data_IF_208580760635
#
_entry.id   IF_208580760635
#
_cell.length_a   1.000
_cell.length_b   1.000
_cell.length_c   1.000
_cell.angle_alpha   90.00
_cell.angle_beta   90.00
_cell.angle_gamma   90.00
#
_symmetry.space_group_name_H-M   'P 1'
#
loop_
_entity.id
_entity.type
_entity.pdbx_description
1 polymer ?
#
# COMPACT_ATOMS: atom_id res chain seq x y z
N UNK A 1 18.87 -0.02 -13.73
CA UNK A 1 18.84 -0.21 -12.24
C UNK A 1 17.21 -0.17 -11.82
N UNK A 2 17.35 -1.21 -10.91
CA UNK A 2 15.94 -1.61 -11.12
C UNK A 2 15.06 -0.75 -9.86
N UNK A 3 13.95 -0.54 -9.81
CA UNK A 3 13.17 0.54 -8.76
C UNK A 3 13.27 -0.07 -7.27
N UNK A 4 14.23 0.53 -6.85
CA UNK A 4 13.74 0.09 -5.35
C UNK A 4 13.33 0.87 -4.80
N UNK A 5 12.01 0.08 -4.22
CA UNK A 5 10.72 0.66 -3.62
C UNK A 5 9.95 -0.22 -2.55
N UNK A 6 10.08 0.73 -1.43
CA UNK A 6 8.87 -0.16 -0.49
C UNK A 6 7.75 0.73 0.26
N UNK A 7 6.24 0.47 -0.53
CA UNK A 7 5.16 1.56 -0.26
C UNK A 7 4.33 1.68 0.64
N UNK A 8 4.63 0.64 1.69
CA UNK A 8 3.81 -0.01 2.75
C UNK A 8 4.91 -0.70 4.24
N UNK A 9 4.53 0.53 4.92
CA UNK A 9 6.25 0.91 6.12
C UNK A 9 4.98 1.33 7.19
N UNK A 10 4.92 0.91 8.59
CA UNK A 10 4.15 1.25 9.84
C UNK A 10 5.71 2.26 10.59
N UNK A 11 5.03 3.01 11.01
CA UNK A 11 6.01 4.03 12.44
C UNK A 11 5.17 4.03 13.61
N UNK A 12 5.49 4.76 14.73
CA UNK A 12 5.20 5.08 16.11
C UNK A 12 3.78 5.93 15.94
N UNK A 13 3.03 6.04 14.55
CA UNK A 13 1.79 7.04 15.22
C UNK A 13 0.47 5.38 14.74
N UNK A 14 1.06 4.38 14.13
CA UNK A 14 0.49 2.66 14.74
C UNK A 14 1.26 2.36 15.57
N UNK A 15 1.51 0.60 15.41
CA UNK A 15 1.97 -0.25 15.59
C UNK A 15 3.59 -0.39 15.42
N UNK A 16 4.02 0.48 14.51
CA UNK A 16 5.65 0.51 13.92
C UNK A 16 6.28 0.97 15.16
N UNK A 17 7.74 0.19 15.39
CA UNK A 17 8.69 0.67 16.56
C UNK A 17 9.45 1.50 16.07
N UNK A 18 9.40 2.49 15.54
CA UNK A 18 10.27 3.53 14.69
C UNK A 18 9.68 4.54 14.28
N UNK A 19 10.14 5.84 14.39
CA UNK A 19 9.79 7.06 14.47
C UNK A 19 9.80 7.41 12.88
N UNK A 20 9.12 7.93 11.84
CA UNK A 20 9.20 8.51 10.46
C UNK A 20 10.31 9.18 9.82
N UNK A 21 10.77 9.52 10.40
CA UNK A 21 12.34 10.27 10.31
C UNK A 21 13.32 9.26 10.56
N UNK A 22 13.44 8.07 11.24
CA UNK A 22 14.50 6.87 11.10
C UNK A 22 13.98 6.15 10.19
N UNK A 23 13.08 5.73 10.20
CA UNK A 23 12.17 5.05 8.37
C UNK A 23 13.12 5.54 7.39
N UNK A 24 12.61 6.88 7.06
CA UNK A 24 13.22 7.69 6.12
C UNK A 24 14.86 7.76 5.90
N UNK A 25 15.28 8.10 7.09
CA UNK A 25 16.76 7.56 7.13
C UNK A 25 17.33 6.67 6.47
N UNK A 26 16.99 5.18 6.91
CA UNK A 26 17.26 4.43 6.48
C UNK A 26 16.58 4.24 5.44
N UNK A 27 15.70 4.07 4.68
CA UNK A 27 15.31 3.87 3.48
C UNK A 27 16.37 4.36 2.25
N UNK A 28 16.81 5.71 2.87
CA UNK A 28 18.08 6.20 2.28
C UNK A 28 19.23 5.69 2.02
N UNK A 29 19.89 5.07 3.21
CA UNK A 29 21.03 4.41 3.36
C UNK A 29 20.86 2.97 2.36
N UNK A 30 19.62 2.61 2.25
CA UNK A 30 19.13 1.14 1.49
C UNK A 30 19.10 1.55 -0.19
N UNK A 31 19.17 2.76 -0.34
CA UNK A 31 18.99 3.67 -1.64
C UNK A 31 17.90 3.38 -2.31
N UNK A 32 16.51 3.35 -1.87
CA UNK A 32 15.27 3.17 -1.97
C UNK A 32 15.11 4.58 -2.28
N UNK A 33 14.05 4.45 -4.06
CA UNK A 33 13.85 5.08 -4.57
C UNK A 33 12.60 6.02 -4.13
N UNK A 34 11.56 4.85 -3.68
CA UNK A 34 10.19 5.36 -3.43
C UNK A 34 9.82 4.96 -2.42
N UNK A 35 9.70 5.49 -1.29
CA UNK A 35 8.94 4.95 0.24
C UNK A 35 7.44 5.26 0.84
N UNK A 36 7.03 4.28 0.87
CA UNK A 36 5.67 4.42 1.19
C UNK A 36 5.39 4.37 2.89
N UNK A 37 4.96 5.45 3.73
CA UNK A 37 4.38 5.26 4.53
C UNK A 37 3.02 4.85 4.66
N UNK A 38 2.17 4.28 5.49
CA UNK A 38 1.16 3.57 5.15
C UNK A 38 0.99 2.98 6.72
N UNK A 39 0.45 3.95 8.23
CA UNK A 39 -0.10 3.46 9.23
C UNK A 39 -0.78 2.95 9.09
N UNK A 40 -1.77 2.31 10.08
CA UNK A 40 -2.95 1.73 10.14
C UNK A 40 -3.91 2.83 10.88
N UNK A 41 -5.12 2.95 9.99
CA UNK A 41 -6.29 3.63 10.37
C UNK A 41 -7.63 2.79 10.25
N UNK A 42 -7.93 3.64 11.44
CA UNK A 42 -9.40 2.72 11.93
C UNK A 42 -9.07 1.15 11.94
N UNK A 43 -10.11 0.86 12.87
CA UNK A 43 -9.48 -0.85 13.48
C UNK A 43 -10.42 -1.00 14.68
N UNK A 44 -9.99 -2.09 15.26
CA UNK A 44 -9.99 -3.21 16.88
C UNK A 44 -9.23 -2.33 17.79
N UNK A 45 -9.27 -2.42 18.87
CA UNK A 45 -8.09 -2.49 20.37
C UNK A 45 -7.04 -3.50 20.07
N UNK A 46 -6.65 -4.59 19.13
CA UNK A 46 -5.89 -5.22 18.79
C UNK A 46 -4.10 -5.04 18.55
N UNK A 47 -4.01 -3.39 18.05
CA UNK A 47 -2.75 -2.88 17.57
C UNK A 47 -3.46 -1.49 17.57
N UNK A 48 -2.11 -0.87 17.88
CA UNK A 48 -2.00 0.59 17.90
C UNK A 48 -2.21 1.41 16.60
N UNK A 49 -3.41 2.36 16.28
CA UNK A 49 -4.11 2.98 15.03
C UNK A 49 -4.06 4.57 15.11
N UNK A 50 -4.39 5.18 13.87
CA UNK A 50 -4.13 6.68 13.96
C UNK A 50 -5.71 6.38 14.35
N UNK A 51 -6.50 7.41 15.07
CA UNK A 51 -7.68 7.58 15.59
C UNK A 51 -7.81 9.14 14.52
N UNK A 52 -9.41 9.32 14.04
CA UNK A 52 -9.69 10.49 13.68
C UNK A 52 -9.16 12.14 13.77
N UNK A 53 -9.22 12.19 15.13
CA UNK A 53 -8.49 13.30 15.75
C UNK A 53 -7.02 13.57 15.46
N UNK A 54 -6.59 12.23 15.30
CA UNK A 54 -4.83 12.59 15.03
C UNK A 54 -3.96 12.37 13.37
N UNK A 55 -5.04 12.23 13.11
CA UNK A 55 -4.96 11.98 11.02
C UNK A 55 -4.47 13.37 10.58
N UNK A 56 -4.97 14.70 10.97
CA UNK A 56 -4.81 15.97 10.68
C UNK A 56 -2.63 15.87 11.38
N UNK A 57 -2.65 15.24 12.31
CA UNK A 57 -0.81 16.04 12.58
C UNK A 57 -0.33 14.60 12.08
N UNK A 58 -0.63 13.38 12.07
CA UNK A 58 -0.29 12.65 10.91
C UNK A 58 0.30 13.28 9.29
N UNK A 59 -0.70 13.43 8.87
CA UNK A 59 -0.95 14.01 7.25
C UNK A 59 0.31 15.38 7.58
N UNK A 60 0.25 16.33 8.71
CA UNK A 60 1.25 17.62 8.83
C UNK A 60 3.03 17.05 8.84
N UNK A 61 2.79 15.97 9.78
CA UNK A 61 3.96 15.46 9.98
C UNK A 61 4.62 15.16 9.21
N UNK A 62 4.16 14.44 7.78
CA UNK A 62 4.55 13.57 7.03
C UNK A 62 4.80 13.93 6.11
N UNK A 63 4.13 15.28 5.81
CA UNK A 63 4.07 16.43 4.68
C UNK A 63 5.48 16.93 4.73
N UNK A 64 6.30 17.77 5.99
CA UNK A 64 7.06 18.58 6.21
C UNK A 64 8.45 17.65 5.99
N UNK A 65 8.35 16.10 6.79
CA UNK A 65 9.40 15.35 6.09
C UNK A 65 9.36 14.95 4.49
N UNK A 66 8.64 14.36 3.90
CA UNK A 66 8.36 14.67 2.40
C UNK A 66 9.28 15.76 1.90
N UNK A 67 8.85 17.07 2.20
CA UNK A 67 9.41 18.41 1.68
C UNK A 67 10.73 18.28 2.24
N UNK A 68 11.50 18.12 3.66
CA UNK A 68 12.64 18.04 4.20
C UNK A 68 13.51 17.32 4.09
N UNK A 69 13.08 15.95 3.38
CA UNK A 69 14.05 15.03 2.45
C UNK A 69 13.87 14.97 1.04
N UNK A 70 13.54 15.68 0.33
CA UNK A 70 13.84 16.04 -0.81
C UNK A 70 15.73 16.43 -0.97
N UNK A 71 15.54 16.66 -2.43
CA UNK A 71 15.36 14.95 -3.57
C UNK A 71 16.07 13.96 -3.16
N UNK A 72 16.51 13.62 -1.70
CA UNK A 72 17.02 12.52 -1.35
C UNK A 72 16.12 10.95 -1.84
N UNK A 73 15.24 10.82 -1.11
CA UNK A 73 13.97 10.16 -1.86
C UNK A 73 12.70 10.72 -1.61
N UNK A 74 11.82 9.96 -2.88
CA UNK A 74 10.34 10.11 -2.82
C UNK A 74 9.52 9.83 -1.56
N UNK A 75 9.02 10.36 -0.96
CA UNK A 75 8.00 9.57 -0.02
C UNK A 75 6.77 9.94 -0.66
N UNK A 76 5.65 8.84 0.11
CA UNK A 76 4.64 8.85 -0.15
C UNK A 76 3.83 8.49 1.03
N UNK A 77 2.76 9.43 1.32
CA UNK A 77 1.49 9.58 2.48
C UNK A 77 0.39 8.77 1.87
N UNK A 78 0.38 7.58 2.60
CA UNK A 78 -0.48 6.62 3.05
C UNK A 78 -1.24 6.08 3.85
N UNK A 79 -2.24 5.32 4.34
CA UNK A 79 -2.94 4.89 4.90
C UNK A 79 -3.31 3.21 4.95
N UNK A 80 -2.81 2.50 5.77
CA UNK A 80 -3.60 1.17 5.59
C UNK A 80 -4.86 1.02 6.29
N UNK A 81 -6.12 0.72 5.84
CA UNK A 81 -7.30 1.55 6.42
C UNK A 81 -8.16 0.02 6.77
N UNK A 82 -8.21 -0.49 7.69
CA UNK A 82 -9.27 -1.59 8.20
C UNK A 82 -10.73 -1.09 8.77
N UNK A 83 -10.91 -0.20 8.86
CA UNK A 83 -12.74 -0.07 9.50
C UNK A 83 -13.08 1.18 8.01
N UNK A 84 -14.28 0.71 7.60
CA UNK A 84 -14.62 1.08 6.52
C UNK A 84 -15.72 2.54 7.00
N UNK A 85 -16.25 2.21 8.19
CA UNK A 85 -17.63 3.08 8.90
C UNK A 85 -17.11 4.68 9.44
N UNK A 86 -17.55 5.35 8.60
CA UNK A 86 -17.47 6.81 8.99
C UNK A 86 -16.25 7.05 8.93
N UNK A 87 -15.44 7.33 7.44
CA UNK A 87 -14.06 7.46 7.32
C UNK A 87 -14.60 9.21 7.17
N UNK A 88 -13.13 9.99 7.29
CA UNK A 88 -13.10 11.60 6.93
C UNK A 88 -12.50 11.66 5.79
N UNK A 89 -13.39 11.40 4.32
CA UNK A 89 -13.41 11.68 3.16
C UNK A 89 -11.84 12.37 2.92
N UNK A 90 -12.67 13.60 3.40
CA UNK A 90 -12.02 15.51 3.40
C UNK A 90 -10.61 15.05 3.84
N UNK A 91 -10.09 14.43 4.87
CA UNK A 91 -8.63 13.61 5.49
C UNK A 91 -7.90 13.02 4.53
N UNK A 92 -8.69 11.85 4.14
CA UNK A 92 -8.12 10.74 3.55
C UNK A 92 -7.61 11.51 2.03
N UNK A 93 -8.53 12.29 1.13
CA UNK A 93 -8.67 13.00 -0.16
C UNK A 93 -6.85 13.56 0.00
N UNK A 94 -6.00 14.00 1.48
CA UNK A 94 -5.00 14.15 1.44
C UNK A 94 -4.13 14.07 1.17
N UNK A 95 -3.65 12.56 1.57
CA UNK A 95 -2.83 11.46 0.89
C UNK A 95 -2.58 11.34 -0.36
N UNK A 96 -1.44 10.43 -0.62
CA UNK A 96 -1.21 10.53 -1.58
C UNK A 96 -1.37 8.85 -2.29
N UNK A 97 -1.88 7.84 -1.18
CA UNK A 97 -2.14 6.87 -1.43
C UNK A 97 -3.27 6.06 -0.24
N UNK A 98 -4.07 5.17 -0.69
CA UNK A 98 -4.38 4.11 0.87
C UNK A 98 -4.82 2.86 0.09
N UNK A 99 -4.76 1.84 1.10
CA UNK A 99 -4.54 0.55 0.75
C UNK A 99 -5.62 0.23 1.84
N UNK A 100 -6.40 -0.52 1.52
CA UNK A 100 -7.64 -0.59 2.26
C UNK A 100 -7.30 -2.77 2.57
N UNK A 101 -7.75 -3.10 3.80
CA UNK A 101 -6.99 -4.37 4.34
C UNK A 101 -8.54 -5.21 3.84
N UNK A 102 -8.36 -7.04 3.86
CA UNK A 102 -9.39 -7.51 3.78
C UNK A 102 -10.48 -7.28 3.02
N UNK A 103 -10.37 -6.86 1.72
CA UNK A 103 -11.92 -6.40 0.82
C UNK A 103 -11.44 -7.59 -0.51
N UNK A 104 -10.75 -8.71 -0.36
CA UNK A 104 -10.81 -9.05 -1.70
C UNK A 104 -12.19 -10.16 -2.28
N UNK A 105 -12.82 -10.03 -1.08
CA UNK A 105 -13.97 -10.90 -1.21
C UNK A 105 -15.36 -9.99 -0.76
N UNK A 106 -16.81 -10.27 -1.41
CA UNK A 106 -18.05 -10.10 -1.17
C UNK A 106 -18.34 -10.68 0.47
N UNK A 107 -19.05 -9.85 1.00
CA UNK A 107 -19.81 -8.65 1.16
C UNK A 107 -18.72 -7.61 1.12
N UNK A 108 -17.53 -7.75 1.43
CA UNK A 108 -16.59 -6.40 1.64
C UNK A 108 -16.46 -5.97 0.55
N UNK A 109 -16.24 -6.54 -0.58
CA UNK A 109 -15.48 -5.89 -1.91
C UNK A 109 -17.06 -5.19 -2.00
N UNK A 110 -18.15 -5.29 -2.51
CA UNK A 110 -19.35 -5.13 -2.81
C UNK A 110 -19.47 -3.72 -2.25
N UNK A 111 -19.67 -3.64 -0.99
CA UNK A 111 -19.92 -2.67 0.28
C UNK A 111 -18.97 -1.69 -0.26
N UNK A 112 -17.03 -1.92 -0.29
CA UNK A 112 -16.12 -0.73 -0.66
C UNK A 112 -16.65 0.06 -1.88
N UNK A 113 -17.18 -0.89 -2.84
CA UNK A 113 -17.40 -0.49 -4.47
C UNK A 113 -18.39 0.65 -4.19
N UNK A 114 -19.26 0.55 -3.40
CA UNK A 114 -20.81 1.00 -3.15
C UNK A 114 -20.66 2.18 -2.58
N UNK A 115 -20.28 2.35 -1.12
CA UNK A 115 -20.25 2.98 -0.30
C UNK A 115 -18.68 4.33 0.10
N UNK A 116 -17.76 3.77 -0.35
CA UNK A 116 -16.15 3.59 0.16
C UNK A 116 -15.75 4.54 -1.76
N UNK A 117 -15.44 3.69 -2.53
CA UNK A 117 -14.56 3.93 -3.44
C UNK A 117 -15.02 5.02 -4.02
N UNK A 118 -16.30 5.34 -4.79
CA UNK A 118 -16.84 7.02 -5.00
C UNK A 118 -16.29 8.04 -4.20
N UNK A 119 -15.85 8.01 -2.83
CA UNK A 119 -15.76 8.86 -1.82
C UNK A 119 -13.86 9.20 -2.16
N UNK A 120 -13.22 8.24 -2.61
CA UNK A 120 -11.73 7.93 -2.60
C UNK A 120 -11.66 8.81 -3.76
N UNK A 121 -10.43 9.85 -4.03
CA UNK A 121 -9.66 10.74 -5.44
C UNK A 121 -8.66 9.77 -5.39
N UNK A 122 -8.32 9.84 -4.33
CA UNK A 122 -6.30 9.20 -4.29
C UNK A 122 -6.61 7.34 -5.06
N UNK A 123 -5.25 7.12 -5.48
CA UNK A 123 -5.68 5.83 -5.98
C UNK A 123 -5.61 4.69 -4.75
N UNK A 124 -6.58 3.64 -4.84
CA UNK A 124 -6.40 2.54 -3.84
C UNK A 124 -6.25 1.16 -4.37
N UNK A 125 -5.78 0.79 -3.27
CA UNK A 125 -5.40 -0.74 -3.12
C UNK A 125 -5.53 -1.82 -2.04
N UNK A 126 -5.81 -2.89 -2.64
CA UNK A 126 -5.60 -3.87 -1.38
C UNK A 126 -4.52 -4.02 -0.62
N UNK A 127 -4.72 -4.22 0.95
CA UNK A 127 -3.49 -4.48 1.40
C UNK A 127 -3.10 -6.04 1.02
N UNK A 128 -1.46 -6.63 0.97
CA UNK A 128 -1.43 -7.89 1.35
C UNK A 128 -2.64 -9.09 0.40
N UNK A 129 -3.40 -8.91 -0.37
CA UNK A 129 -4.26 -9.89 -0.28
C UNK A 129 -3.95 -11.04 -0.75
N UNK A 130 -4.22 -12.04 -0.36
CA UNK A 130 -4.56 -13.47 -0.48
C UNK A 130 -4.52 -13.59 -2.20
N UNK A 131 -3.77 -13.82 -3.05
CA UNK A 131 -3.91 -13.93 -4.61
C UNK A 131 -5.25 -15.29 -5.14
N UNK A 132 -5.55 -16.18 -4.60
CA UNK A 132 -6.67 -17.09 -4.42
C UNK A 132 -8.14 -16.64 -4.71
N UNK A 133 -7.99 -15.70 -3.67
CA UNK A 133 -9.36 -14.68 -3.91
C UNK A 133 -9.74 -13.65 -4.97
N UNK A 134 -8.58 -13.50 -5.78
CA UNK A 134 -8.56 -12.27 -6.72
C UNK A 134 -9.43 -12.97 -8.02
N UNK A 135 -9.60 -14.56 -8.18
CA UNK A 135 -9.81 -15.02 -8.76
C UNK A 135 -10.88 -14.70 -9.71
N UNK A 136 -11.96 -14.51 -8.81
CA UNK A 136 -13.38 -14.11 -9.44
C UNK A 136 -13.63 -12.28 -9.41
N UNK A 137 -12.59 -11.72 -8.81
CA UNK A 137 -12.57 -10.04 -8.24
C UNK A 137 -11.78 -9.38 -9.29
N UNK A 138 -10.61 -10.22 -10.18
CA UNK A 138 -9.25 -9.29 -11.01
C UNK A 138 -10.17 -8.32 -11.90
N UNK A 139 -11.19 -8.69 -12.84
CA UNK A 139 -12.12 -8.19 -13.49
C UNK A 139 -12.44 -6.78 -12.98
N UNK A 140 -13.01 -6.62 -12.02
CA UNK A 140 -14.06 -5.91 -11.14
C UNK A 140 -12.35 -4.55 -10.87
N UNK A 141 -11.59 -5.29 -10.41
CA UNK A 141 -10.40 -4.44 -9.57
C UNK A 141 -10.04 -3.47 -11.03
N UNK A 142 -10.04 -4.14 -11.68
CA UNK A 142 -8.84 -3.64 -13.23
C UNK A 142 -10.27 -2.63 -13.33
N UNK A 143 -11.54 -2.79 -13.47
CA UNK A 143 -12.28 -1.58 -14.13
C UNK A 143 -12.63 -0.41 -13.05
N UNK A 144 -12.29 -0.97 -11.84
CA UNK A 144 -12.56 0.34 -10.83
C UNK A 144 -11.31 0.87 -10.39
N UNK A 145 -10.28 0.43 -11.17
CA UNK A 145 -9.02 1.14 -10.91
C UNK A 145 -8.08 1.33 -9.60
N UNK A 146 -8.36 -0.57 -8.92
CA UNK A 146 -7.78 -0.65 -7.58
C UNK A 146 -6.44 -1.93 -7.87
N UNK A 147 -5.63 -1.29 -7.29
CA UNK A 147 -4.32 -1.72 -7.45
C UNK A 147 -4.07 -3.03 -6.55
N UNK A 148 -3.39 -4.16 -6.30
CA UNK A 148 -2.70 -4.86 -5.29
C UNK A 148 -1.94 -4.94 -5.24
N UNK A 149 -1.36 -5.05 -3.82
CA UNK A 149 -0.22 -5.43 -3.34
C UNK A 149 0.42 -6.60 -3.30
N UNK A 150 2.24 -6.40 -3.75
CA UNK A 150 2.75 -7.76 -3.62
C UNK A 150 3.17 -7.42 -1.92
N UNK A 151 3.31 -8.32 -1.55
CA UNK A 151 3.48 -7.90 0.41
C UNK A 151 4.55 -8.98 0.91
N UNK A 152 5.69 -8.93 1.23
CA UNK A 152 7.24 -9.49 1.83
C UNK A 152 6.58 -10.20 2.89
N UNK A 153 6.08 -9.40 4.14
CA UNK A 153 5.75 -10.48 4.89
C UNK A 153 5.05 -11.70 4.36
N UNK A 154 3.99 -11.12 3.65
CA UNK A 154 3.44 -12.92 3.83
C UNK A 154 3.41 -13.29 2.51
N UNK A 155 4.58 -13.67 1.71
CA UNK A 155 5.11 -14.58 0.54
C UNK A 155 4.40 -15.22 -0.09
N UNK A 156 3.93 -16.35 0.82
CA UNK A 156 3.14 -17.44 0.36
C UNK A 156 1.29 -16.67 -0.57
N UNK A 157 1.02 -15.99 -0.23
CA UNK A 157 -0.15 -15.03 -0.78
C UNK A 157 0.00 -14.72 -2.12
N UNK A 158 0.97 -14.76 -2.79
CA UNK A 158 1.59 -14.70 -3.88
C UNK A 158 2.42 -15.80 -4.57
N UNK A 159 3.19 -16.49 -3.55
CA UNK A 159 3.74 -17.23 -4.19
C UNK A 159 2.98 -18.97 -4.13
N UNK A 160 2.23 -19.39 -3.48
CA UNK A 160 1.64 -20.64 -2.82
C UNK A 160 1.22 -21.07 -4.77
N UNK A 161 1.27 -22.58 -4.53
CA UNK A 161 0.62 -23.41 -5.68
C UNK A 161 -0.95 -22.89 -6.56
N UNK A 162 -2.00 -22.25 -5.52
CA UNK A 162 -2.94 -22.31 -5.19
C UNK A 162 -2.87 -20.35 -6.33
N UNK A 163 -1.70 -19.38 -6.16
CA UNK A 163 -2.12 -18.39 -6.46
C UNK A 163 -1.50 -18.12 -7.90
N UNK A 164 -0.92 -19.27 -8.31
CA UNK A 164 -0.26 -19.43 -9.85
C UNK A 164 -0.92 -19.83 -10.42
N UNK A 165 -2.29 -20.34 -10.49
CA UNK A 165 -2.73 -20.75 -11.26
C UNK A 165 -4.29 -19.39 -11.69
N UNK A 166 -4.35 -18.38 -10.65
CA UNK A 166 -5.04 -17.23 -10.36
C UNK A 166 -4.09 -16.20 -10.97
N UNK A 167 -2.84 -16.37 -11.06
CA UNK A 167 -1.99 -15.15 -11.52
C UNK A 167 -2.52 -15.61 -13.55
N UNK A 168 -2.38 -16.84 -13.78
CA UNK A 168 -2.59 -16.75 -15.45
C UNK A 168 -4.03 -16.28 -15.83
N UNK A 169 -4.90 -15.43 -14.58
CA UNK A 169 -6.44 -14.74 -15.14
C UNK A 169 -5.70 -13.03 -15.01
N UNK A 170 -4.70 -12.86 -13.87
CA UNK A 170 -4.31 -11.79 -13.50
C UNK A 170 -3.44 -10.77 -14.83
N UNK A 171 -2.34 -11.67 -15.12
CA UNK A 171 -1.44 -11.24 -15.95
C UNK A 171 -2.16 -10.88 -17.32
N UNK A 172 -3.18 -10.87 -17.50
CA UNK A 172 -4.10 -10.56 -18.72
C UNK A 172 -4.85 -9.37 -18.48
N UNK A 173 -4.95 -9.05 -17.31
CA UNK A 173 -5.17 -7.47 -16.65
C UNK A 173 -4.40 -6.34 -16.78
N UNK A 174 -5.23 -5.45 -16.79
CA UNK A 174 -4.36 -4.33 -16.46
C UNK A 174 -4.02 -3.52 -15.13
N UNK A 175 -4.06 -4.88 -14.40
CA UNK A 175 -4.21 -4.46 -12.88
C UNK A 175 -2.95 -3.82 -12.27
N UNK A 176 -3.05 -2.77 -11.69
CA UNK A 176 -1.48 -2.37 -10.97
C UNK A 176 -0.57 -2.95 -9.76
N UNK A 177 0.20 -3.10 -9.77
CA UNK A 177 0.75 -3.62 -8.47
C UNK A 177 1.95 -2.65 -7.70
N UNK A 178 1.53 -2.45 -6.55
CA UNK A 178 2.17 -1.97 -5.58
C UNK A 178 3.62 -3.44 -4.89
N UNK A 179 4.43 -2.91 -4.53
CA UNK A 179 5.43 -3.46 -3.89
C UNK A 179 5.91 -3.15 -2.43
N UNK A 180 5.91 -3.75 -1.23
CA UNK A 180 5.53 -3.61 0.35
C UNK A 180 6.49 -4.66 1.13
N UNK A 181 6.95 -4.24 2.06
CA UNK A 181 7.28 -5.01 2.87
C UNK A 181 6.91 -5.70 4.32
N UNK A 182 5.63 -4.38 4.53
CA UNK A 182 5.37 -4.33 5.70
C UNK A 182 5.72 -3.96 6.91
N UNK A 183 6.85 -3.26 7.24
CA UNK A 183 8.00 -2.83 8.45
C UNK A 183 7.22 -2.28 9.34
N UNK A 184 6.89 -3.12 10.35
CA UNK A 184 6.84 -2.33 11.78
C UNK A 184 8.22 -2.16 12.13
N UNK A 185 9.12 -2.12 12.15
CA UNK A 185 10.58 -2.38 12.37
C UNK A 185 11.41 -2.12 11.09
N UNK A 186 12.41 -0.70 11.24
CA UNK A 186 13.37 -0.44 10.85
C UNK A 186 14.59 -1.21 10.27
N UNK A 187 14.51 -2.68 10.31
CA UNK A 187 15.30 -3.74 10.13
C UNK A 187 14.26 -4.16 8.97
N UNK A 188 13.55 -4.22 8.66
CA UNK A 188 12.60 -4.47 7.43
C UNK A 188 12.06 -3.57 6.26
N UNK A 189 12.73 -2.41 6.45
CA UNK A 189 12.41 -1.52 5.49
C UNK A 189 13.41 -1.96 4.59
N UNK A 190 12.53 -1.86 3.56
CA UNK A 190 13.37 -1.85 1.99
C UNK A 190 13.22 -3.50 1.64
N UNK A 191 12.66 -4.93 2.65
CA UNK A 191 12.71 -5.54 2.41
C UNK A 191 11.96 -6.57 1.79
N UNK A 192 11.93 -5.84 0.08
CA UNK A 192 11.34 -6.18 -0.86
C UNK A 192 11.51 -6.81 -1.83
N UNK A 193 12.87 -7.58 -2.32
CA UNK A 193 13.53 -8.03 -3.28
C UNK A 193 12.55 -9.74 -3.41
N UNK A 194 12.03 -9.99 -2.74
CA UNK A 194 11.01 -11.51 -3.62
C UNK A 194 9.89 -10.88 -3.86
N UNK A 195 9.32 -9.66 -3.91
CA UNK A 195 8.24 -9.43 -4.67
C UNK A 195 8.77 -8.85 -5.79
N UNK A 196 9.82 -8.08 -6.15
CA UNK A 196 10.74 -7.35 -7.21
C UNK A 196 11.58 -8.61 -8.00
N UNK A 197 11.84 -9.90 -7.55
CA UNK A 197 11.98 -10.90 -7.79
C UNK A 197 11.26 -11.57 -8.56
N UNK A 198 9.63 -11.82 -8.18
CA UNK A 198 8.50 -12.49 -8.70
C UNK A 198 7.89 -11.59 -10.28
N UNK A 199 7.81 -10.38 -9.66
CA UNK A 199 7.75 -9.86 -10.51
C UNK A 199 8.40 -9.73 -11.96
N UNK A 200 9.43 -9.89 -12.27
CA UNK A 200 11.26 -10.04 -13.17
C UNK A 200 10.47 -11.53 -13.98
N UNK A 201 10.64 -12.77 -12.66
CA UNK A 201 10.43 -13.71 -13.39
C UNK A 201 9.40 -14.49 -14.41
N UNK A 202 7.79 -12.91 -13.90
CA UNK A 202 6.58 -13.39 -14.07
C UNK A 202 6.06 -12.40 -15.79
N UNK A 203 7.60 -11.10 -15.80
CA UNK A 203 7.38 -10.23 -16.88
C UNK A 203 6.11 -9.52 -16.66
N UNK A 204 6.30 -8.99 -15.31
CA UNK A 204 4.86 -8.01 -15.00
C UNK A 204 5.58 -6.51 -14.63
N UNK A 205 6.68 -6.50 -15.11
CA UNK A 205 7.55 -4.63 -14.76
C UNK A 205 6.67 -3.76 -15.41
N UNK A 206 5.55 -3.88 -16.12
CA UNK A 206 4.79 -2.87 -16.79
C UNK A 206 3.29 -2.68 -15.85
N UNK A 207 3.28 -3.57 -15.23
CA UNK A 207 1.60 -3.70 -14.37
C UNK A 207 2.40 -2.88 -13.16
N UNK A 208 4.21 -2.17 -12.56
CA UNK A 208 4.45 -1.69 -11.78
C UNK A 208 3.79 -0.35 -11.33
N UNK A 209 2.73 0.19 -9.96
CA UNK A 209 2.42 1.01 -10.04
C UNK A 209 3.38 2.11 -10.11
N UNK A 210 3.38 3.31 -10.51
CA UNK A 210 4.07 4.45 -10.35
C UNK A 210 2.79 6.06 -10.12
N UNK A 211 2.99 5.81 -8.31
CA UNK A 211 2.40 7.15 -7.92
C UNK A 211 2.55 8.56 -8.36
N UNK A 212 3.78 8.14 -9.21
CA UNK A 212 3.69 9.80 -10.20
C UNK A 212 3.08 10.08 -10.61
N UNK A 213 2.35 9.50 -11.60
CA UNK A 213 1.24 9.72 -12.46
C UNK A 213 0.05 10.08 -11.92
N UNK A 214 -0.19 10.06 -10.53
CA UNK A 214 -1.02 10.78 -9.63
C UNK A 214 -0.95 11.85 -8.11
N UNK A 215 0.62 12.08 -8.40
CA UNK A 215 1.24 13.37 -7.87
C UNK A 215 0.35 14.37 -7.94
N UNK A 216 -0.29 14.89 -6.93
CA UNK A 216 -0.71 16.27 -6.87
C UNK A 216 0.26 17.16 -7.15
N UNK A 217 0.31 18.24 -8.50
CA UNK A 217 1.24 19.09 -8.98
C UNK A 217 1.54 20.06 -7.65
#
# INVERSE_FOLDING_TARGET
MHRKIDLHVHTTHSDGRSKPKAIIEKAIELSLTDLGIADHYGGLASYSIISTSHLEEYIAELTRLKELFQPKIRLWIGLEIAELDSLPFNLLNRLDFALIEDIEMDPRLGYFLSHIKPNLKVPVGIAHPQIIFLENTARILEKEGIFIELNTHYPDRYHSKWASLVWKKLVPTNIRISVASDAHDVKRVGSTMDAIDFIEKNNLRDKLLNLRQHAKP
#
